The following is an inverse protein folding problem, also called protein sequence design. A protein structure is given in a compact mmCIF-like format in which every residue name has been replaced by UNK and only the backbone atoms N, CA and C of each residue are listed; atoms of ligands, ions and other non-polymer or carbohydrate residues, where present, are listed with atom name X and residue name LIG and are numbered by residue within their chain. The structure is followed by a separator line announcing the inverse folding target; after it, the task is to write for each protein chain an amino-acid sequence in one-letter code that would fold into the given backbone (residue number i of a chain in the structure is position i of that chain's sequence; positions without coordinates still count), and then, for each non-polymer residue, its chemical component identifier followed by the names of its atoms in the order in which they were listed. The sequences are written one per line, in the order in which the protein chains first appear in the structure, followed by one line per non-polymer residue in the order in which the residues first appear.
data_IF_688193392153
#
_entry.id   IF_688193392153
#
_cell.length_a   1.000
_cell.length_b   1.000
_cell.length_c   1.000
_cell.angle_alpha   90.00
_cell.angle_beta   90.00
_cell.angle_gamma   90.00
#
_symmetry.space_group_name_H-M   'P 1'
#
loop_
_entity.id
_entity.type
_entity.pdbx_description
1 polymer ?
#
# COMPACT_ATOMS: atom_id res chain seq x y z
N UNK A 1 0.24 48.78 -16.37
CA UNK A 1 0.81 48.63 -15.50
C UNK A 1 0.51 47.40 -14.59
N UNK A 2 1.18 46.19 -13.77
CA UNK A 2 0.74 45.08 -14.04
C UNK A 2 -0.43 44.78 -13.12
N UNK A 3 -0.99 43.92 -12.60
CA UNK A 3 -1.27 42.56 -11.91
C UNK A 3 -1.53 41.55 -12.37
N UNK A 4 -0.80 40.35 -11.69
CA UNK A 4 -0.31 39.20 -11.93
C UNK A 4 -0.59 38.46 -10.39
N UNK A 5 -1.09 36.93 -10.75
CA UNK A 5 -1.00 35.81 -10.00
C UNK A 5 -2.24 36.11 -8.85
N UNK A 6 -3.09 34.88 -8.84
CA UNK A 6 -2.91 33.52 -8.76
C UNK A 6 -4.09 32.31 -9.16
N UNK A 7 -4.02 31.85 -10.00
CA UNK A 7 -5.07 30.47 -10.13
C UNK A 7 -4.20 29.36 -10.21
N UNK A 8 -2.99 29.60 -9.96
CA UNK A 8 -2.38 28.41 -9.28
C UNK A 8 -2.75 27.22 -8.31
N UNK A 9 -3.85 27.59 -6.95
CA UNK A 9 -3.62 26.91 -5.77
C UNK A 9 -5.20 25.96 -6.00
N UNK A 10 -6.08 26.01 -7.06
CA UNK A 10 -6.87 25.07 -7.10
C UNK A 10 -6.99 23.82 -7.79
N UNK A 11 -6.09 24.02 -8.41
CA UNK A 11 -5.94 22.36 -9.02
C UNK A 11 -5.40 21.28 -8.28
N UNK A 12 -4.65 21.04 -7.19
CA UNK A 12 -4.35 20.24 -6.51
C UNK A 12 -5.37 19.34 -5.72
N UNK A 13 -7.05 19.68 -5.64
CA UNK A 13 -7.92 19.36 -4.91
C UNK A 13 -8.79 18.44 -5.39
N UNK A 14 -8.73 18.28 -6.74
CA UNK A 14 -9.38 17.21 -7.34
C UNK A 14 -8.63 15.73 -8.32
N UNK A 15 -7.53 15.32 -8.02
CA UNK A 15 -7.56 14.13 -8.45
C UNK A 15 -8.27 12.69 -7.47
N UNK A 16 -9.02 12.80 -7.95
CA UNK A 16 -10.14 11.61 -7.06
C UNK A 16 -9.70 10.75 -8.31
N UNK A 17 -8.72 9.93 -7.65
CA UNK A 17 -8.19 8.57 -8.09
C UNK A 17 -8.96 7.94 -7.47
N UNK A 18 -10.16 7.05 -7.89
CA UNK A 18 -10.43 6.03 -7.25
C UNK A 18 -8.86 4.77 -7.23
N UNK A 19 -9.08 4.64 -5.98
CA UNK A 19 -7.65 3.49 -5.29
C UNK A 19 -9.14 2.41 -5.58
N UNK A 20 -8.40 1.36 -7.37
CA UNK A 20 -9.35 0.29 -7.35
C UNK A 20 -8.53 -0.52 -6.26
N UNK A 21 -8.71 -1.45 -5.26
CA UNK A 21 -8.37 -2.71 -5.08
C UNK A 21 -8.28 -3.76 -5.68
N UNK A 22 -7.66 -3.80 -6.51
CA UNK A 22 -6.74 -4.69 -6.89
C UNK A 22 -5.93 -5.86 -5.87
N UNK A 23 -5.23 -4.81 -5.20
CA UNK A 23 -3.55 -4.71 -4.75
C UNK A 23 -3.24 -4.54 -3.43
N UNK A 24 -4.00 -4.82 -2.20
CA UNK A 24 -3.34 -5.10 -0.90
C UNK A 24 -3.35 -6.44 -0.72
N UNK A 25 -3.59 -7.72 -1.61
CA UNK A 25 -3.06 -8.66 -1.60
C UNK A 25 -1.71 -8.76 -2.01
N UNK A 26 -1.40 -7.95 -3.16
CA UNK A 26 -0.26 -8.28 -3.40
C UNK A 26 1.28 -7.35 -3.27
N UNK A 27 0.61 -6.60 -1.76
CA UNK A 27 2.00 -5.96 -0.83
C UNK A 27 2.88 -6.91 -0.54
N UNK A 28 2.39 -8.23 -0.10
CA UNK A 28 3.06 -9.21 0.34
C UNK A 28 3.92 -10.12 -0.65
N UNK A 29 3.90 -9.82 -1.67
CA UNK A 29 4.26 -10.53 -2.97
C UNK A 29 5.63 -9.84 -3.50
N UNK A 30 4.95 -8.56 -3.59
CA UNK A 30 6.47 -7.31 -3.88
C UNK A 30 7.32 -6.90 -2.87
N UNK A 31 6.86 -7.20 -1.19
CA UNK A 31 7.96 -7.09 -0.49
C UNK A 31 8.90 -8.96 -0.02
N UNK A 32 8.66 -9.72 -1.30
CA UNK A 32 9.43 -10.96 -0.89
C UNK A 32 9.33 -11.79 0.08
N UNK A 33 7.94 -11.68 1.04
CA UNK A 33 7.56 -12.64 2.36
C UNK A 33 6.59 -13.18 1.57
N UNK A 34 6.91 -14.87 1.95
CA UNK A 34 6.28 -16.18 1.42
C UNK A 34 5.36 -16.07 2.72
N UNK A 35 4.23 -15.96 2.97
CA UNK A 35 3.46 -16.25 4.20
C UNK A 35 4.21 -17.56 4.65
N UNK A 36 4.61 -17.69 5.33
CA UNK A 36 4.51 -19.16 6.62
C UNK A 36 3.18 -19.58 6.92
N UNK A 37 2.90 -20.44 6.35
CA UNK A 37 1.14 -21.07 6.60
C UNK A 37 1.26 -21.61 7.63
N UNK A 38 1.36 -20.99 8.83
CA UNK A 38 0.99 -21.74 10.11
C UNK A 38 -0.57 -21.09 10.27
N UNK A 39 -1.22 -21.23 10.15
CA UNK A 39 -2.68 -21.26 10.70
C UNK A 39 -3.07 -22.45 11.72
N UNK A 40 -4.02 -22.23 12.92
CA UNK A 40 -4.62 -21.26 13.16
C UNK A 40 -4.08 -21.40 14.82
N UNK A 41 -4.22 -20.24 15.55
CA UNK A 41 -4.88 -20.05 16.97
C UNK A 41 -5.71 -18.84 17.36
N UNK A 42 -6.68 -19.07 16.65
CA UNK A 42 -7.98 -18.09 16.96
C UNK A 42 -7.83 -17.89 18.26
N UNK A 43 -7.84 -16.84 18.74
CA UNK A 43 -8.05 -16.31 20.06
C UNK A 43 -6.51 -15.01 20.44
N UNK A 44 -7.15 -13.56 20.09
CA UNK A 44 -6.69 -12.98 21.24
C UNK A 44 -8.11 -11.39 21.07
N UNK A 45 -8.30 -11.08 22.18
CA UNK A 45 -9.47 -10.14 22.66
C UNK A 45 -9.34 -8.90 22.44
N UNK A 46 -10.19 -7.91 21.60
CA UNK A 46 -9.97 -6.86 21.26
C UNK A 46 -10.31 -6.01 22.86
N UNK A 47 -9.44 -5.89 23.68
CA UNK A 47 -10.10 -5.10 25.15
C UNK A 47 -9.57 -3.93 24.53
N UNK A 48 -10.69 -2.95 24.62
CA UNK A 48 -10.77 -2.10 24.90
C UNK A 48 -10.10 -1.45 25.82
N UNK A 49 -9.32 -0.60 26.00
CA UNK A 49 -8.82 0.53 26.98
C UNK A 49 -8.35 1.47 26.32
N UNK A 50 -9.59 2.58 26.98
CA UNK A 50 -9.77 3.95 26.63
C UNK A 50 -8.14 4.63 26.84
N UNK A 51 -7.75 5.11 25.90
CA UNK A 51 -6.65 6.38 25.63
C UNK A 51 -6.58 6.58 24.39
N UNK A 52 -6.51 8.18 24.42
CA UNK A 52 -6.08 8.99 23.18
C UNK A 52 -5.35 8.54 22.20
N UNK A 53 -5.15 7.44 21.91
CA UNK A 53 -4.24 6.56 21.23
C UNK A 53 -4.55 5.95 19.77
N UNK A 54 -4.28 6.45 18.68
CA UNK A 54 -4.80 5.74 17.33
C UNK A 54 -4.78 4.41 17.47
N UNK A 55 -5.76 3.61 16.93
CA UNK A 55 -6.02 2.23 16.76
C UNK A 55 -4.83 1.49 15.94
N UNK A 56 -4.41 0.54 16.23
CA UNK A 56 -3.68 -0.20 15.39
C UNK A 56 -4.30 -0.55 13.66
N UNK A 57 -5.85 -0.67 13.68
CA UNK A 57 -6.06 -0.64 12.45
C UNK A 57 -6.46 0.79 11.71
N UNK A 58 -6.42 2.01 12.40
CA UNK A 58 -6.12 3.30 12.10
C UNK A 58 -5.15 3.20 11.42
N UNK A 59 -3.78 3.28 12.22
CA UNK A 59 -2.15 3.06 11.61
C UNK A 59 -2.00 2.35 10.49
N UNK A 60 -2.95 0.83 10.60
CA UNK A 60 -2.63 -0.43 9.13
C UNK A 60 -2.94 0.86 7.83
N UNK A 61 -4.64 0.94 8.01
CA UNK A 61 -4.96 1.74 6.94
C UNK A 61 -4.43 2.73 6.38
N UNK A 62 -4.10 3.73 7.26
CA UNK A 62 -2.75 4.85 6.74
C UNK A 62 -1.69 4.27 6.23
N UNK A 63 -0.90 3.38 6.70
CA UNK A 63 0.38 2.47 6.07
C UNK A 63 0.17 1.85 4.71
N UNK A 64 -1.04 1.25 4.79
CA UNK A 64 -1.68 0.68 3.57
C UNK A 64 -1.97 1.78 2.63
N UNK A 65 -2.64 2.84 2.40
CA UNK A 65 -2.20 3.63 1.60
C UNK A 65 -1.73 3.82 0.90
N UNK A 66 -0.63 4.51 2.02
CA UNK A 66 0.60 4.92 1.76
C UNK A 66 1.27 3.45 0.66
N UNK A 67 1.13 2.95 1.17
CA UNK A 67 2.09 1.99 0.36
C UNK A 67 1.40 1.17 -0.77
N UNK A 68 -0.03 1.40 -1.06
CA UNK A 68 -0.42 1.61 -2.38
C UNK A 68 -0.38 2.61 -3.37
N UNK A 69 0.15 3.38 -3.01
CA UNK A 69 0.70 4.90 -3.67
C UNK A 69 1.67 4.40 -3.79
N UNK A 70 2.94 3.87 -3.61
CA UNK A 70 3.93 3.83 -3.50
C UNK A 70 4.10 2.88 -4.18
N UNK A 71 3.04 1.81 -4.93
CA UNK A 71 2.92 0.47 -5.22
C UNK A 71 2.94 1.10 -7.02
N UNK A 72 1.83 2.03 -6.95
CA UNK A 72 1.53 2.66 -8.20
C UNK A 72 2.39 3.20 -9.06
N UNK A 73 3.24 4.28 -7.74
CA UNK A 73 4.75 4.73 -8.33
C UNK A 73 5.18 3.98 -8.74
N UNK A 74 5.75 2.80 -8.09
CA UNK A 74 7.11 1.43 -8.63
C UNK A 74 6.34 1.03 -10.15
N UNK A 75 5.03 0.96 -10.13
CA UNK A 75 4.88 0.10 -11.38
C UNK A 75 4.68 1.41 -12.59
N UNK A 76 4.36 2.33 -12.47
CA UNK A 76 5.00 3.41 -13.35
C UNK A 76 6.47 2.91 -13.64
N UNK A 77 7.36 3.21 -12.73
CA UNK A 77 8.85 3.47 -12.75
C UNK A 77 9.41 1.86 -13.77
N UNK A 78 8.66 0.96 -13.30
CA UNK A 78 8.86 -0.18 -14.11
C UNK A 78 8.75 -0.55 -15.56
N UNK A 79 7.33 0.14 -15.79
CA UNK A 79 6.90 0.33 -17.18
C UNK A 79 7.89 1.11 -17.72
N UNK A 80 8.43 1.80 -17.22
CA UNK A 80 9.34 3.10 -18.44
C UNK A 80 10.64 2.02 -18.01
N UNK A 81 11.12 1.28 -17.04
CA UNK A 81 12.42 0.53 -17.42
C UNK A 81 12.59 -0.28 -18.02
N UNK A 82 11.43 -0.82 -18.34
CA UNK A 82 11.02 -2.35 -19.27
C UNK A 82 10.60 -2.30 -20.72
N UNK A 83 10.32 -1.00 -21.01
CA UNK A 83 9.64 -0.17 -22.02
C UNK A 83 7.87 -0.95 -22.20
N UNK A 84 7.42 -1.30 -20.73
CA UNK A 84 5.88 -1.89 -20.64
C UNK A 84 5.90 -2.94 -20.24
N UNK A 85 7.00 -3.93 -20.67
CA UNK A 85 7.09 -5.51 -20.31
C UNK A 85 7.77 -5.81 -18.79
N UNK A 86 6.07 -5.47 -18.38
CA UNK A 86 6.29 -5.94 -17.15
C UNK A 86 5.91 -7.05 -16.34
N UNK A 87 6.81 -8.46 -16.02
CA UNK A 87 6.61 -9.67 -15.73
C UNK A 87 5.57 -9.67 -13.94
N UNK A 88 4.54 -10.18 -13.96
CA UNK A 88 3.79 -10.88 -12.76
C UNK A 88 4.51 -10.78 -11.74
N UNK A 89 4.83 -10.27 -10.56
CA UNK A 89 5.29 -9.99 -9.68
C UNK A 89 7.15 -9.93 -9.78
N UNK A 90 7.07 -8.94 -10.35
CA UNK A 90 8.24 -8.90 -11.02
C UNK A 90 10.02 -8.84 -10.17
N UNK A 91 9.59 -7.96 -9.21
CA UNK A 91 10.43 -8.35 -7.58
C UNK A 91 10.69 -9.46 -7.31
N UNK A 92 10.57 -10.55 -7.60
CA UNK A 92 10.20 -11.73 -7.09
C UNK A 92 11.12 -12.70 -8.41
N UNK A 93 10.56 -12.28 -9.57
CA UNK A 93 10.73 -12.94 -10.87
C UNK A 93 11.79 -11.88 -11.58
N UNK A 94 13.09 -11.51 -11.56
CA UNK A 94 13.76 -10.63 -11.82
C UNK A 94 14.63 -11.04 -13.05
N UNK A 95 14.40 -12.42 -12.87
CA UNK A 95 15.72 -13.01 -13.76
C UNK A 95 14.52 -12.92 -14.81
N UNK A 96 13.55 -13.03 -14.95
CA UNK A 96 12.59 -12.54 -16.48
C UNK A 96 12.43 -11.44 -17.04
N UNK A 97 13.31 -10.56 -16.72
CA UNK A 97 13.38 -9.53 -17.06
C UNK A 97 14.76 -9.41 -17.98
N UNK A 98 14.38 -8.99 -19.24
CA UNK A 98 15.46 -8.35 -20.04
C UNK A 98 16.94 -8.00 -19.20
N UNK A 99 17.55 -8.36 -19.76
CA UNK A 99 19.52 -8.75 -19.21
C UNK A 99 19.58 -6.75 -19.03
N UNK A 100 19.26 -5.85 -19.86
CA UNK A 100 19.39 -4.56 -19.82
C UNK A 100 18.88 -3.94 -19.21
N UNK A 101 17.59 -4.02 -18.69
CA UNK A 101 16.92 -3.42 -17.85
C UNK A 101 17.07 -4.02 -16.10
N UNK A 102 17.67 -5.51 -15.97
CA UNK A 102 17.78 -6.05 -15.10
C UNK A 102 17.76 -5.44 -13.33
N UNK A 103 19.37 -4.73 -13.80
CA UNK A 103 19.54 -3.47 -12.33
C UNK A 103 19.32 -2.45 -12.17
N UNK A 104 18.16 -1.61 -13.11
CA UNK A 104 17.42 -0.70 -13.01
C UNK A 104 16.10 -1.31 -12.08
N UNK A 105 15.82 -2.49 -12.84
CA UNK A 105 14.40 -3.07 -11.80
C UNK A 105 14.55 -3.85 -10.42
N UNK A 106 15.87 -4.32 -10.46
CA UNK A 106 16.32 -4.65 -9.04
C UNK A 106 16.79 -3.55 -8.32
N UNK A 107 16.91 -2.20 -8.27
CA UNK A 107 17.18 -0.76 -7.73
C UNK A 107 15.61 -0.84 -7.40
N UNK A 108 15.15 -0.42 -8.54
CA UNK A 108 13.17 -0.09 -7.99
C UNK A 108 12.43 -0.76 -6.53
N UNK A 109 13.43 -2.39 -7.17
CA UNK A 109 12.34 -3.38 -6.02
C UNK A 109 12.82 -3.31 -4.59
N UNK A 110 14.37 -2.91 -4.57
CA UNK A 110 14.96 -2.65 -2.78
C UNK A 110 14.57 -1.51 -2.49
N UNK A 111 14.18 -0.35 -3.77
CA UNK A 111 13.94 0.93 -2.71
C UNK A 111 12.47 1.07 -2.52
N UNK A 112 11.50 0.20 -3.28
CA UNK A 112 10.05 -0.02 -2.67
C UNK A 112 10.06 -0.94 -1.43
N UNK A 113 11.22 -1.91 -1.37
CA UNK A 113 10.85 -2.55 0.09
C UNK A 113 11.38 -1.60 1.33
N UNK A 114 12.61 -0.70 0.84
CA UNK A 114 13.17 -0.06 2.03
C UNK A 114 12.05 0.87 2.24
N UNK A 115 11.45 1.73 1.32
CA UNK A 115 9.62 2.34 1.67
C UNK A 115 8.98 1.61 2.73
N UNK A 116 8.65 0.50 2.26
CA UNK A 116 7.81 -0.41 3.30
C UNK A 116 7.55 -0.34 4.46
N UNK A 117 9.11 -0.65 4.73
CA UNK A 117 9.93 -0.55 6.00
C UNK A 117 9.45 1.12 6.80
N UNK A 118 9.91 2.43 6.48
CA UNK A 118 10.03 3.59 6.29
C UNK A 118 8.26 3.66 6.51
N UNK A 119 7.39 3.14 5.88
CA UNK A 119 5.93 3.67 6.00
C UNK A 119 5.60 3.29 7.49
N UNK A 120 5.95 1.90 7.81
CA UNK A 120 5.58 1.15 8.98
C UNK A 120 6.38 2.01 9.94
N UNK A 121 7.47 1.91 10.26
CA UNK A 121 8.16 3.28 11.06
C UNK A 121 7.67 4.39 11.19
N UNK A 122 7.33 5.24 10.33
CA UNK A 122 6.43 6.52 10.38
C UNK A 122 5.38 6.66 11.57
N UNK A 123 4.82 5.37 11.14
CA UNK A 123 3.12 5.68 12.30
C UNK A 123 3.69 5.64 13.83
N UNK A 124 2.53 6.37 13.98
CA UNK A 124 3.06 6.87 16.04
C UNK A 124 1.78 6.14 16.52
N UNK A 125 2.13 5.23 17.68
CA UNK A 125 3.62 4.45 17.42
C UNK A 125 3.83 3.55 16.20
N UNK A 126 4.94 3.42 16.55
CA UNK A 126 5.67 2.53 14.76
C UNK A 126 4.58 1.06 15.21
N UNK A 127 4.10 0.58 13.71
CA UNK A 127 3.40 -0.35 13.52
C UNK A 127 4.26 -1.10 12.92
N UNK A 128 4.12 -2.30 13.91
CA UNK A 128 5.23 -4.07 13.61
C UNK A 128 4.82 -4.65 12.35
N UNK A 129 5.93 -5.37 11.59
CA UNK A 129 5.49 -6.27 10.94
C UNK A 129 4.05 -7.10 10.98
N UNK A 130 4.61 -7.70 12.26
CA UNK A 130 3.63 -8.50 12.39
C UNK A 130 1.79 -7.97 12.47
N UNK A 131 1.64 -6.79 13.32
CA UNK A 131 0.33 -6.31 13.51
C UNK A 131 0.05 -5.77 11.79
N UNK A 132 0.84 -5.15 10.63
CA UNK A 132 0.39 -5.23 9.92
C UNK A 132 0.09 -6.40 9.02
N UNK A 133 0.90 -7.72 8.85
CA UNK A 133 0.33 -8.60 8.13
C UNK A 133 -1.36 -9.19 9.26
N UNK A 134 -1.04 -9.20 10.12
CA UNK A 134 -2.55 -9.08 11.12
C UNK A 134 -3.77 -8.94 10.12
N UNK A 135 -3.96 -7.86 9.71
CA UNK A 135 -4.85 -7.01 9.17
C UNK A 135 -4.66 -7.22 7.57
N UNK A 136 -3.60 -7.11 7.24
CA UNK A 136 -3.44 -7.57 5.69
C UNK A 136 -3.87 -9.15 5.05
N UNK A 137 -3.78 -10.05 5.79
CA UNK A 137 -4.26 -11.70 5.54
C UNK A 137 -5.65 -11.32 5.50
N UNK A 138 -6.26 -10.43 5.84
CA UNK A 138 -8.05 -10.75 6.27
C UNK A 138 -8.52 -9.46 5.08
N UNK A 139 -7.77 -8.58 4.51
CA UNK A 139 -7.89 -7.58 3.25
C UNK A 139 -8.59 -8.40 1.73
N UNK A 140 -8.03 -9.58 1.68
CA UNK A 140 -9.15 -10.30 0.48
C UNK A 140 -10.52 -10.63 0.94
N UNK A 141 -11.02 -10.06 1.77
CA UNK A 141 -12.82 -10.45 2.03
C UNK A 141 -13.40 -8.99 1.96
N UNK A 142 -14.71 -9.19 1.59
CA UNK A 142 -15.54 -7.93 1.09
C UNK A 142 -15.59 -7.16 2.48
N UNK A 143 -16.23 -7.94 3.15
CA UNK A 143 -16.43 -7.27 5.02
C UNK A 143 -14.77 -6.32 5.10
N UNK A 144 -13.60 -6.75 4.94
CA UNK A 144 -12.76 -6.01 5.62
C UNK A 144 -12.13 -4.93 4.77
N UNK A 145 -12.60 -5.28 3.12
CA UNK A 145 -12.51 -4.14 2.42
C UNK A 145 -13.04 -2.93 2.88
N UNK A 146 -13.98 -3.53 2.88
CA UNK A 146 -15.06 -2.31 3.56
C UNK A 146 -15.02 -1.58 4.16
N UNK A 147 -14.36 -1.96 5.87
CA UNK A 147 -13.67 -1.39 6.92
C UNK A 147 -12.71 -0.53 6.52
N UNK A 148 -11.59 -1.18 5.53
CA UNK A 148 -10.75 -0.19 5.28
C UNK A 148 -10.79 0.87 4.39
N UNK A 149 -11.56 0.71 3.60
CA UNK A 149 -12.72 2.31 2.31
C UNK A 149 -13.28 2.84 3.57
N UNK A 150 -13.79 2.35 4.60
CA UNK A 150 -14.84 3.79 5.80
C UNK A 150 -13.86 4.01 6.43
N UNK A 151 -12.90 3.37 7.08
CA UNK A 151 -12.04 4.11 7.63
C UNK A 151 -10.73 5.39 7.13
N UNK A 152 -10.11 4.52 5.53
CA UNK A 152 -9.80 5.64 4.80
C UNK A 152 -10.39 7.07 4.13
N UNK A 153 -11.78 7.23 4.61
CA UNK A 153 -12.84 7.75 3.93
C UNK A 153 -13.06 8.96 5.11
N UNK A 154 -12.46 8.34 6.76
CA UNK A 154 -12.75 8.68 7.81
C UNK A 154 -11.57 9.71 8.08
N UNK A 155 -10.32 8.97 7.49
CA UNK A 155 -8.80 9.50 7.33
C UNK A 155 -8.71 10.70 6.60
N UNK A 156 -9.79 10.67 4.96
CA UNK A 156 -9.18 11.28 4.41
C UNK A 156 -8.46 11.31 3.17
N UNK A 157 -7.98 10.01 2.75
CA UNK A 157 -6.97 9.21 2.12
C UNK A 157 -7.17 9.20 0.97
N UNK A 158 -8.81 9.25 0.81
CA UNK A 158 -9.12 8.75 -0.67
C UNK A 158 -10.46 7.94 -0.87
N UNK A 159 -10.95 7.64 -1.65
CA UNK A 159 -11.97 6.57 -2.39
C UNK A 159 -11.26 5.06 -2.80
N UNK A 160 -11.54 4.26 -1.55
CA UNK A 160 -11.20 2.87 -2.04
C UNK A 160 -12.02 2.05 -2.40
N UNK A 161 -11.78 1.21 -3.60
CA UNK A 161 -12.72 0.28 -4.46
C UNK A 161 -12.92 -1.37 -3.90
N UNK A 162 -13.85 -1.62 -3.37
CA UNK A 162 -13.91 -2.72 -3.07
C UNK A 162 -14.48 -4.10 -3.83
N UNK A 163 -14.81 -3.69 -5.25
CA UNK A 163 -15.44 -4.22 -6.25
C UNK A 163 -15.08 -5.73 -6.92
N UNK A 164 -13.66 -6.09 -6.39
CA UNK A 164 -12.99 -7.22 -6.95
C UNK A 164 -12.71 -7.98 -5.71
N UNK A 165 -12.96 -7.75 -4.44
CA UNK A 165 -13.06 -8.58 -3.59
C UNK A 165 -13.96 -9.44 -3.07
N UNK A 166 -13.56 -11.05 -2.66
CA UNK A 166 -14.01 -12.06 -2.66
C UNK A 166 -15.09 -12.60 -1.50
#
# INVERSE_FOLDING_TARGET
MMMNRDFSSLSRWLVKRSIVLGAFSSIAVLAGWAPDFSAPTVSQAFNSSAFAQESAFTRYVRAAVALEQRRQTLQGQLQQATGGNVPSGVCQNIGQVDSSSRDQVRNLCQQFRQSFYQILADQKPALSIDEFNSFQSQVGSRQMCERVAQEARRLQLGEISCKDAK
#
